data_IF_939720681707
#
_entry.id   IF_939720681707
#
_cell.length_a   1.000
_cell.length_b   1.000
_cell.length_c   1.000
_cell.angle_alpha   90.00
_cell.angle_beta   90.00
_cell.angle_gamma   90.00
#
_symmetry.space_group_name_H-M   'P 1'
#
loop_
_entity.id
_entity.type
_entity.pdbx_description
1 polymer ?
#
# COMPACT_ATOMS: atom_id res chain seq x y z
N UNK A 1 3.95 -24.61 18.20
CA UNK A 1 3.00 -24.03 18.27
C UNK A 1 2.32 -23.13 16.81
N UNK A 2 1.73 -22.34 17.25
CA UNK A 2 0.66 -22.49 15.63
C UNK A 2 0.84 -22.35 14.61
N UNK A 3 0.91 -22.00 13.59
CA UNK A 3 1.31 -21.20 12.33
C UNK A 3 1.17 -19.55 12.30
N UNK A 4 2.61 -19.23 12.18
CA UNK A 4 2.22 -17.72 12.30
C UNK A 4 2.33 -17.11 10.42
N UNK A 5 1.17 -16.08 10.78
CA UNK A 5 0.64 -15.24 9.69
C UNK A 5 0.83 -13.91 9.41
N UNK A 6 1.70 -13.20 8.44
CA UNK A 6 2.04 -11.90 8.00
C UNK A 6 1.90 -11.37 6.84
N UNK A 7 0.81 -10.21 7.40
CA UNK A 7 0.55 -9.27 5.91
C UNK A 7 1.56 -7.96 5.62
N UNK A 8 1.98 -8.01 5.21
CA UNK A 8 3.48 -6.93 4.48
C UNK A 8 2.78 -6.16 3.67
N UNK A 9 2.24 -4.76 3.64
CA UNK A 9 1.90 -3.86 2.78
C UNK A 9 3.05 -2.52 2.51
N UNK A 10 2.15 -1.89 1.68
CA UNK A 10 3.22 -0.50 1.01
C UNK A 10 2.67 0.37 1.49
N UNK A 11 3.51 1.39 1.53
CA UNK A 11 3.21 2.27 2.52
C UNK A 11 2.03 3.20 0.60
N UNK A 12 1.96 2.77 0.03
CA UNK A 12 0.98 3.21 -1.27
C UNK A 12 -0.37 2.17 -0.66
N UNK A 13 -0.71 1.28 0.09
CA UNK A 13 -1.97 0.29 0.18
C UNK A 13 -2.86 1.13 0.97
N UNK A 14 -3.66 1.52 1.29
CA UNK A 14 -4.70 2.21 1.08
C UNK A 14 -5.57 1.40 2.63
N UNK A 15 -5.49 2.64 3.90
CA UNK A 15 -5.66 2.86 5.06
C UNK A 15 -6.90 1.36 5.00
N UNK A 16 -8.34 1.83 4.43
CA UNK A 16 -9.57 0.43 4.69
C UNK A 16 -8.92 -0.84 4.71
N UNK A 17 -8.02 -1.16 4.25
CA UNK A 17 -7.41 -2.39 4.18
C UNK A 17 -7.07 -3.31 5.72
N UNK A 18 -6.23 -2.47 6.24
CA UNK A 18 -6.40 -2.65 7.80
C UNK A 18 -7.91 -2.72 8.74
N UNK A 19 -8.85 -2.39 7.80
CA UNK A 19 -10.66 -3.03 8.73
C UNK A 19 -10.64 -4.20 8.34
N UNK A 20 -10.46 -4.56 7.31
CA UNK A 20 -10.14 -6.14 7.31
C UNK A 20 -9.23 -7.40 7.62
N UNK A 21 -7.98 -6.67 7.80
CA UNK A 21 -7.09 -7.74 8.50
C UNK A 21 -6.56 -7.67 9.69
N UNK A 22 -7.47 -7.02 10.69
CA UNK A 22 -6.82 -5.97 12.22
C UNK A 22 -6.21 -7.80 12.60
N UNK A 23 -7.16 -8.98 12.85
CA UNK A 23 -6.62 -10.27 13.26
C UNK A 23 -5.55 -10.62 12.95
N UNK A 24 -4.52 -10.55 11.49
CA UNK A 24 -3.77 -10.89 11.31
C UNK A 24 -2.66 -9.54 11.71
N UNK A 25 -1.23 -10.16 11.85
CA UNK A 25 0.53 -9.08 11.87
C UNK A 25 0.35 -8.79 11.20
N UNK A 26 0.16 -7.41 10.46
CA UNK A 26 0.41 -6.48 10.00
C UNK A 26 1.62 -5.48 9.95
N UNK A 27 2.10 -5.07 8.83
CA UNK A 27 3.47 -4.14 8.53
C UNK A 27 3.78 -3.61 7.29
N UNK A 28 3.73 -2.42 7.51
CA UNK A 28 4.40 -1.01 6.08
C UNK A 28 5.60 -1.43 6.08
N UNK A 29 5.74 -1.36 4.21
CA UNK A 29 7.06 -1.19 3.76
C UNK A 29 7.33 -0.49 2.59
N UNK A 30 8.90 0.04 2.77
CA UNK A 30 9.00 1.27 1.52
C UNK A 30 9.00 -0.06 0.34
N UNK A 31 8.27 0.48 -0.67
CA UNK A 31 8.28 -0.39 -2.20
C UNK A 31 9.36 -0.77 -2.26
N UNK A 32 9.60 -2.10 -3.03
CA UNK A 32 10.85 -3.04 -3.49
C UNK A 32 10.56 -4.35 -2.60
N UNK A 33 10.45 -5.64 -3.80
CA UNK A 33 10.74 -6.53 -3.17
C UNK A 33 11.76 -7.27 -2.48
N UNK A 34 13.10 -6.57 -2.44
CA UNK A 34 13.70 -7.42 -1.38
C UNK A 34 12.92 -6.85 0.41
N UNK A 35 12.79 -5.85 0.14
CA UNK A 35 11.94 -5.00 1.73
C UNK A 35 10.99 -6.01 2.03
N UNK A 36 9.93 -6.09 1.56
CA UNK A 36 8.69 -7.03 1.26
C UNK A 36 9.53 -8.45 1.61
N UNK A 37 9.86 -9.06 0.99
CA UNK A 37 10.51 -10.11 1.39
C UNK A 37 11.21 -10.86 2.73
N UNK A 38 12.19 -9.68 3.15
CA UNK A 38 12.60 -9.77 4.38
C UNK A 38 12.11 -9.32 5.52
N UNK A 39 10.75 -8.91 5.42
CA UNK A 39 9.30 -8.52 6.30
C UNK A 39 8.70 -9.99 6.38
N UNK A 40 8.42 -10.40 5.19
CA UNK A 40 7.73 -11.46 4.87
C UNK A 40 8.08 -12.56 5.70
N UNK A 41 9.34 -12.91 5.61
CA UNK A 41 10.58 -13.90 6.17
C UNK A 41 10.56 -14.01 7.59
N UNK A 42 9.80 -13.20 8.32
CA UNK A 42 9.74 -13.19 9.63
C UNK A 42 9.38 -14.26 10.52
N UNK A 43 7.79 -14.91 9.62
CA UNK A 43 6.51 -15.57 9.83
C UNK A 43 6.41 -16.72 9.07
N UNK A 44 5.66 -17.19 9.34
CA UNK A 44 5.89 -18.62 8.99
C UNK A 44 4.93 -19.08 7.35
N UNK A 45 3.95 -18.44 6.93
CA UNK A 45 3.00 -17.63 6.17
C UNK A 45 3.53 -16.18 6.34
N UNK A 46 4.25 -15.56 5.31
CA UNK A 46 4.20 -14.14 4.83
C UNK A 46 3.53 -13.74 3.57
N UNK A 47 2.63 -13.01 3.58
CA UNK A 47 2.10 -12.57 2.07
C UNK A 47 2.33 -11.19 2.41
N UNK A 48 2.88 -10.69 0.96
CA UNK A 48 3.12 -10.10 0.34
C UNK A 48 2.68 -8.84 -1.10
N UNK A 49 1.90 -8.05 -1.01
CA UNK A 49 1.70 -7.54 -2.35
C UNK A 49 1.28 -5.69 -2.83
N UNK A 50 2.10 -4.98 -3.69
CA UNK A 50 1.85 -4.11 -3.82
C UNK A 50 0.90 -3.83 -4.21
N UNK A 51 -0.31 -2.52 -4.35
CA UNK A 51 -1.50 -2.55 -5.00
C UNK A 51 -1.87 -2.56 -6.40
N UNK A 52 -0.45 -2.59 -6.95
CA UNK A 52 -0.13 -2.47 -8.20
C UNK A 52 -0.18 -4.03 -8.83
N UNK A 53 -0.18 -5.13 -8.07
CA UNK A 53 -0.49 -6.22 -8.12
C UNK A 53 1.17 -7.34 -8.27
N UNK A 54 2.03 -6.34 -7.97
CA UNK A 54 3.03 -6.90 -7.83
C UNK A 54 3.65 -7.82 -6.12
N UNK A 55 3.49 -9.33 -6.36
CA UNK A 55 4.13 -9.15 -4.63
C UNK A 55 4.03 -11.18 -5.10
N UNK A 56 4.15 -11.67 -3.94
CA UNK A 56 4.26 -13.12 -3.96
C UNK A 56 3.86 -13.52 -2.37
N UNK A 57 3.76 -14.78 -2.02
CA UNK A 57 3.52 -15.21 -1.02
C UNK A 57 5.16 -16.24 -0.38
N UNK A 58 5.71 -16.13 1.32
CA UNK A 58 6.67 -17.08 1.57
C UNK A 58 6.67 -17.75 2.31
N UNK A 59 6.85 -18.98 2.07
CA UNK A 59 6.83 -20.44 3.32
C UNK A 59 7.95 -20.48 4.27
N UNK A 60 7.78 -20.77 5.41
CA UNK A 60 8.75 -20.99 6.09
C UNK A 60 9.01 -22.54 6.14
N UNK A 61 10.07 -23.15 6.38
CA UNK A 61 10.48 -24.60 6.11
C UNK A 61 9.31 -25.45 7.65
N UNK A 62 8.71 -24.48 8.66
CA UNK A 62 7.89 -25.00 9.63
C UNK A 62 6.41 -24.99 8.79
N UNK A 63 5.99 -23.99 8.13
CA UNK A 63 4.90 -24.31 7.38
C UNK A 63 5.08 -25.41 6.50
N UNK A 64 5.86 -25.63 5.51
CA UNK A 64 6.05 -26.85 4.55
C UNK A 64 6.23 -27.85 5.30
N UNK A 65 6.54 -28.21 6.46
CA UNK A 65 6.60 -29.28 7.14
C UNK A 65 5.47 -29.21 7.90
N UNK A 66 4.14 -28.37 7.78
CA UNK A 66 2.97 -28.96 8.46
C UNK A 66 2.31 -29.52 7.42
N UNK A 67 2.29 -28.80 6.16
CA UNK A 67 1.27 -29.36 4.74
C UNK A 67 1.78 -30.31 4.74
N UNK A 68 3.07 -30.98 4.88
CA UNK A 68 3.72 -32.07 4.31
C UNK A 68 3.10 -33.35 5.27
N UNK A 69 2.87 -32.80 6.76
CA UNK A 69 2.40 -33.56 7.52
C UNK A 69 1.04 -33.87 8.19
N UNK A 70 0.56 -33.14 7.30
CA UNK A 70 -1.46 -33.27 7.76
C UNK A 70 -2.03 -33.98 6.15
N UNK A 71 -2.79 -34.28 6.36
CA UNK A 71 -3.75 -35.34 5.72
C UNK A 71 -5.58 -35.18 5.18
N UNK A 72 -5.42 -33.98 5.53
CA UNK A 72 -6.53 -33.08 4.91
C UNK A 72 -6.50 -32.50 4.04
N UNK A 73 -7.87 -32.26 3.11
CA UNK A 73 -8.15 -31.72 1.74
C UNK A 73 -7.33 -30.31 2.09
N UNK A 74 -7.36 -29.61 3.11
CA UNK A 74 -7.00 -28.45 3.72
C UNK A 74 -5.81 -28.58 2.85
N UNK A 75 -4.44 -29.01 3.96
CA UNK A 75 -3.06 -29.85 3.87
C UNK A 75 -2.91 -29.85 2.24
N UNK A 76 -3.79 -30.66 1.65
CA UNK A 76 -3.40 -30.66 0.30
C UNK A 76 -3.31 -29.47 -0.56
N UNK A 77 -4.36 -28.21 -0.55
CA UNK A 77 -4.60 -26.72 -0.86
C UNK A 77 -3.04 -26.50 -0.73
N UNK A 78 -2.61 -26.90 0.57
CA UNK A 78 -1.48 -25.63 1.01
C UNK A 78 -0.38 -25.99 0.51
N UNK A 79 -0.35 -27.11 0.39
CA UNK A 79 0.81 -28.41 -0.46
C UNK A 79 1.10 -27.66 -2.39
N UNK A 80 -0.41 -27.89 -2.57
CA UNK A 80 -0.78 -27.52 -4.18
C UNK A 80 0.28 -26.11 -3.74
N UNK A 81 -0.99 -24.79 -3.29
CA UNK A 81 -0.67 -23.43 -3.19
C UNK A 81 1.13 -22.93 -3.03
N UNK A 82 1.75 -23.47 -1.94
CA UNK A 82 2.98 -23.57 -1.37
C UNK A 82 3.92 -23.84 -2.59
N UNK A 83 3.77 -24.84 -3.48
CA UNK A 83 4.83 -24.88 -5.36
C UNK A 83 4.49 -24.23 -6.03
N UNK A 84 3.15 -23.49 -5.65
CA UNK A 84 3.11 -22.38 -6.81
C UNK A 84 3.23 -20.21 -6.89
N UNK A 85 3.58 -20.20 -5.59
CA UNK A 85 4.55 -19.14 -5.20
C UNK A 85 5.40 -19.30 -5.13
N UNK A 86 6.76 -19.25 -6.11
CA UNK A 86 8.14 -18.57 -6.07
C UNK A 86 8.09 -17.14 -5.63
N UNK A 87 9.27 -17.33 -4.42
CA UNK A 87 9.78 -15.65 -3.82
C UNK A 87 10.47 -15.02 -4.78
N UNK A 88 11.05 -15.02 -5.63
CA UNK A 88 11.69 -14.55 -6.74
C UNK A 88 10.50 -13.70 -7.77
N UNK A 89 9.89 -14.68 -7.96
CA UNK A 89 9.09 -13.94 -9.51
C UNK A 89 7.61 -14.36 -8.99
N UNK A 90 6.62 -13.45 -8.96
CA UNK A 90 4.98 -13.28 -9.01
C UNK A 90 4.64 -14.06 -10.14
N UNK A 91 4.11 -15.06 -10.35
CA UNK A 91 3.40 -15.79 -11.69
C UNK A 91 1.87 -15.21 -11.54
N UNK A 92 1.91 -14.88 -12.90
CA UNK A 92 0.43 -14.58 -13.28
C UNK A 92 -0.50 -16.16 -13.28
N UNK A 93 0.33 -17.48 -13.32
CA UNK A 93 -0.64 -18.30 -13.37
C UNK A 93 -1.10 -18.60 -12.60
N UNK A 94 -0.16 -18.79 -11.24
CA UNK A 94 -0.52 -19.11 -10.27
C UNK A 94 -1.65 -18.24 -9.66
N UNK A 95 -1.94 -16.92 -9.84
CA UNK A 95 -2.86 -16.08 -9.45
C UNK A 95 -4.29 -16.64 -9.98
N UNK A 96 -4.26 -16.58 -11.42
CA UNK A 96 -4.95 -16.90 -12.16
C UNK A 96 -5.73 -18.71 -11.62
N UNK A 97 -4.67 -19.10 -11.00
CA UNK A 97 -5.42 -20.32 -10.85
C UNK A 97 -5.90 -20.26 -9.44
N UNK A 98 -5.59 -19.46 -8.54
CA UNK A 98 -5.97 -19.40 -7.07
C UNK A 98 -7.52 -18.74 -7.64
N UNK A 99 -7.75 -17.92 -8.56
CA UNK A 99 -8.96 -16.78 -9.02
C UNK A 99 -10.00 -17.99 -9.40
N UNK A 100 -9.23 -18.98 -10.05
CA UNK A 100 -10.17 -19.72 -10.83
C UNK A 100 -11.20 -20.86 -9.68
N UNK A 101 -10.39 -21.31 -8.75
CA UNK A 101 -10.76 -21.61 -7.43
C UNK A 101 -11.52 -20.90 -6.54
N UNK A 102 -11.28 -19.68 -6.21
CA UNK A 102 -12.17 -19.26 -5.53
C UNK A 102 -13.60 -18.49 -5.88
N UNK A 103 -13.72 -18.30 -7.58
CA UNK A 103 -14.70 -17.27 -8.06
C UNK A 103 -15.72 -18.59 -7.97
N UNK A 104 -16.32 -18.69 -7.41
CA UNK A 104 -17.31 -19.57 -7.34
C UNK A 104 -19.05 -18.98 -7.00
N UNK A 105 -18.81 -17.64 -6.50
CA UNK A 105 -20.03 -16.85 -6.62
C UNK A 105 -19.51 -15.39 -6.06
N UNK A 106 -20.18 -14.54 -6.96
CA UNK A 106 -19.88 -13.04 -6.40
C UNK A 106 -19.65 -12.36 -5.34
N UNK A 107 -20.94 -12.96 -4.20
CA UNK A 107 -21.52 -12.54 -2.96
C UNK A 107 -20.38 -12.15 -1.72
N UNK A 108 -19.42 -13.24 -2.20
CA UNK A 108 -18.65 -13.10 -0.70
C UNK A 108 -17.17 -12.12 -1.40
N UNK A 109 -17.23 -11.01 -2.34
CA UNK A 109 -16.54 -10.41 -2.66
C UNK A 109 -16.54 -8.78 -2.32
N UNK A 110 -17.82 -8.38 -1.85
CA UNK A 110 -19.00 -7.33 -1.69
C UNK A 110 -18.50 -6.55 -0.34
N UNK A 111 -17.81 -7.08 0.66
CA UNK A 111 -17.43 -6.26 1.81
C UNK A 111 -16.24 -5.65 1.79
N UNK A 112 -15.20 -5.73 0.95
CA UNK A 112 -14.32 -4.70 1.00
C UNK A 112 -14.63 -3.05 0.72
N UNK A 113 -14.36 -2.02 0.89
CA UNK A 113 -14.25 -1.37 0.13
C UNK A 113 -12.81 0.09 0.45
N UNK A 114 -12.01 0.09 -0.86
CA UNK A 114 -10.87 1.02 -0.51
C UNK A 114 -11.42 2.52 -0.06
N UNK A 115 -11.20 2.97 1.31
CA UNK A 115 -11.60 4.68 0.94
C UNK A 115 -10.85 5.07 -0.58
N UNK A 116 -12.12 6.23 -0.71
CA UNK A 116 -11.88 7.56 -1.30
C UNK A 116 -10.43 7.45 -1.63
N UNK A 117 -9.64 7.89 -2.96
CA UNK A 117 -8.45 8.39 -2.87
C UNK A 117 -8.18 8.97 -3.75
N UNK A 118 -6.87 10.18 -3.68
CA UNK A 118 -6.55 11.05 -5.04
C UNK A 118 -5.09 10.95 -5.00
N UNK A 119 -4.38 11.25 -6.11
CA UNK A 119 -3.29 11.48 -6.56
C UNK A 119 -3.02 13.05 -7.48
N UNK A 120 -2.88 13.67 -6.80
CA UNK A 120 -2.72 14.92 -7.28
C UNK A 120 -0.90 15.14 -7.24
N UNK A 121 -0.86 16.27 -8.78
CA UNK A 121 0.67 16.46 -9.01
C UNK A 121 0.47 18.30 -8.60
N UNK A 122 1.98 18.73 -7.91
CA UNK A 122 1.96 19.96 -7.77
C UNK A 122 3.89 19.80 -8.61
N UNK A 123 3.82 21.13 -9.95
CA UNK A 123 5.08 21.35 -10.17
C UNK A 123 5.97 22.42 -9.08
N UNK A 124 6.69 21.97 -9.11
CA UNK A 124 7.61 23.10 -8.26
C UNK A 124 8.90 23.29 -9.06
N UNK A 125 9.56 24.30 -8.73
CA UNK A 125 10.98 24.99 -9.59
C UNK A 125 12.34 23.53 -9.49
N UNK A 126 12.54 22.92 -8.01
CA UNK A 126 13.61 22.02 -7.23
C UNK A 126 12.98 21.24 -6.49
N UNK A 127 12.21 19.72 -7.43
CA UNK A 127 11.67 18.95 -6.69
C UNK A 127 12.83 18.65 -5.28
N UNK A 128 14.31 18.66 -5.53
CA UNK A 128 15.05 18.41 -4.48
C UNK A 128 15.35 19.28 -2.80
N UNK A 129 14.30 20.61 -3.07
CA UNK A 129 13.89 20.91 -2.07
C UNK A 129 12.88 20.32 -1.08
N UNK A 130 12.40 18.61 -1.46
CA UNK A 130 11.71 18.35 -0.52
C UNK A 130 12.38 16.95 -0.27
N UNK A 131 12.74 16.70 0.71
CA UNK A 131 13.26 15.56 1.22
C UNK A 131 12.22 14.49 1.75
N UNK A 132 12.02 13.41 1.33
CA UNK A 132 11.23 12.09 2.11
C UNK A 132 11.97 11.02 2.93
N UNK A 133 11.52 10.54 3.91
CA UNK A 133 11.97 8.98 4.35
C UNK A 133 11.25 7.95 3.67
N UNK A 134 12.17 7.08 4.34
CA UNK A 134 11.14 5.70 4.06
C UNK A 134 10.14 5.57 3.56
N UNK A 135 8.69 6.27 4.81
CA UNK A 135 8.02 5.88 5.08
C UNK A 135 7.29 7.09 4.02
N UNK A 136 7.65 7.71 3.63
CA UNK A 136 7.04 9.22 2.63
C UNK A 136 6.73 10.49 3.78
N UNK A 137 7.22 10.09 4.89
CA UNK A 137 7.14 11.54 6.06
C UNK A 137 8.52 12.37 5.11
N UNK A 138 8.05 13.34 5.38
CA UNK A 138 8.82 15.22 5.03
C UNK A 138 9.74 15.18 5.95
N UNK A 139 11.26 15.03 5.93
CA UNK A 139 12.31 15.66 6.12
C UNK A 139 12.75 16.88 6.29
N UNK A 140 12.35 17.24 5.02
CA UNK A 140 12.77 18.91 4.56
C UNK A 140 11.96 19.23 3.45
N UNK A 141 11.25 20.29 3.66
CA UNK A 141 11.14 21.37 5.31
C UNK A 141 10.25 20.73 6.49
N UNK A 142 10.55 21.11 7.20
CA UNK A 142 10.11 20.21 8.30
C UNK A 142 8.60 20.77 8.80
N UNK A 143 8.22 21.86 8.63
CA UNK A 143 7.02 22.27 8.35
C UNK A 143 6.40 21.60 7.88
N UNK A 144 6.44 21.60 6.43
CA UNK A 144 5.37 20.86 5.29
C UNK A 144 5.07 19.31 6.52
N UNK A 145 5.56 19.09 6.81
CA UNK A 145 4.88 17.43 7.39
C UNK A 145 3.98 17.51 8.54
N UNK A 146 4.35 18.75 9.03
CA UNK A 146 3.48 19.42 10.39
C UNK A 146 2.08 19.62 9.79
N UNK A 147 1.99 20.64 8.74
CA UNK A 147 1.23 20.79 8.38
C UNK A 147 -0.12 19.52 7.38
N UNK A 148 0.82 18.69 7.12
CA UNK A 148 0.08 17.49 6.28
C UNK A 148 -0.42 16.71 7.67
N UNK A 149 0.14 16.63 8.51
CA UNK A 149 -0.36 15.49 9.63
C UNK A 149 -1.58 16.72 10.22
N UNK A 150 -1.24 17.80 10.38
CA UNK A 150 -2.53 18.53 10.71
C UNK A 150 -3.53 18.59 9.66
N UNK A 151 -3.73 18.12 8.61
CA UNK A 151 -4.76 18.35 7.31
C UNK A 151 -5.25 16.74 7.43
N UNK A 152 -4.10 16.23 7.67
CA UNK A 152 -5.10 14.76 7.54
C UNK A 152 -5.37 14.08 9.03
N UNK A 153 -5.37 15.00 10.03
CA UNK A 153 -6.27 15.02 11.34
C UNK A 153 -7.64 15.31 10.89
N UNK A 154 -7.76 16.74 10.13
CA UNK A 154 -8.91 17.13 9.98
C UNK A 154 -9.69 16.39 9.27
N UNK A 155 -9.24 15.50 8.62
CA UNK A 155 -10.06 15.01 7.44
C UNK A 155 -10.40 13.18 7.88
N UNK A 156 -9.70 12.84 8.83
CA UNK A 156 -9.69 11.63 9.66
C UNK A 156 -9.34 10.68 8.09
N UNK A 157 -7.86 11.35 7.78
CA UNK A 157 -7.63 10.67 6.25
C UNK A 157 -6.12 10.31 6.73
N UNK A 158 -5.86 10.35 5.46
CA UNK A 158 -4.12 10.00 5.64
C UNK A 158 -3.88 10.83 4.31
N UNK A 159 -2.37 11.12 4.27
CA UNK A 159 -1.83 12.00 3.08
C UNK A 159 -0.48 12.00 3.45
N UNK A 160 0.78 11.59 2.16
CA UNK A 160 1.75 11.66 2.32
C UNK A 160 2.69 12.44 0.79
N UNK A 161 3.51 13.19 0.83
CA UNK A 161 3.94 13.83 -0.49
C UNK A 161 5.15 12.82 -1.47
N UNK A 162 5.55 13.13 -2.47
CA UNK A 162 6.55 12.04 -2.72
C UNK A 162 7.15 12.67 -3.55
N UNK A 163 8.59 13.26 -3.74
CA UNK A 163 8.95 14.22 -4.84
C UNK A 163 9.59 12.91 -6.30
N UNK A 164 9.07 13.41 -7.73
CA UNK A 164 9.49 12.69 -8.62
C UNK A 164 10.68 12.38 -9.04
N UNK A 165 10.91 11.00 -8.87
CA UNK A 165 12.54 10.11 -9.88
C UNK A 165 12.86 11.16 -11.22
N UNK A 166 12.00 11.64 -11.84
CA UNK A 166 12.69 12.16 -12.85
C UNK A 166 12.42 14.05 -13.43
N UNK A 167 11.34 14.10 -12.88
CA UNK A 167 10.82 15.58 -13.28
C UNK A 167 10.75 16.48 -12.04
N UNK A 168 10.62 17.31 -12.36
CA UNK A 168 10.41 18.87 -11.23
C UNK A 168 9.16 18.73 -10.69
N UNK A 169 8.30 17.70 -10.24
CA UNK A 169 7.29 17.75 -9.60
C UNK A 169 7.26 17.25 -8.24
N UNK A 170 6.69 17.14 -7.50
CA UNK A 170 5.78 16.25 -6.13
C UNK A 170 4.12 15.49 -6.75
N UNK A 171 4.26 14.38 -6.23
CA UNK A 171 3.01 13.96 -6.21
C UNK A 171 2.81 13.70 -4.55
N UNK A 172 1.23 14.15 -4.75
CA UNK A 172 0.42 14.06 -3.44
C UNK A 172 -0.63 12.80 -3.08
N UNK A 173 -0.31 12.05 -2.71
CA UNK A 173 -1.49 11.34 -2.36
C UNK A 173 -2.06 11.59 -0.96
N UNK A 174 -3.61 11.03 -1.30
CA UNK A 174 -4.81 11.49 0.10
C UNK A 174 -5.79 10.45 -0.16
N UNK A 175 -5.85 9.81 1.01
CA UNK A 175 -7.51 8.96 1.28
C UNK A 175 -7.77 9.37 2.60
N UNK A 176 -9.30 9.46 2.74
CA UNK A 176 -10.26 9.19 3.93
C UNK A 176 -11.70 8.60 3.63
N UNK A 177 -12.18 8.17 4.44
CA UNK A 177 -13.45 7.58 4.52
C UNK A 177 -14.63 8.05 3.67
N UNK A 178 -14.52 9.15 3.42
CA UNK A 178 -15.34 10.26 2.34
C UNK A 178 -14.50 10.49 1.28
N UNK A 179 -15.63 10.79 -0.01
CA UNK A 179 -14.94 11.67 -1.30
C UNK A 179 -14.62 12.93 -0.98
N UNK A 180 -15.40 13.56 -0.08
CA UNK A 180 -15.55 15.18 -0.27
C UNK A 180 -14.32 15.64 0.82
N UNK A 181 -13.95 14.88 1.55
CA UNK A 181 -12.52 14.87 2.54
C UNK A 181 -11.57 14.50 1.49
N UNK A 182 -11.26 13.60 1.29
CA UNK A 182 -10.21 13.35 0.36
C UNK A 182 -10.29 13.97 -0.62
N UNK A 183 -11.02 14.99 -0.76
CA UNK A 183 -10.69 15.93 -2.45
C UNK A 183 -10.36 17.31 -1.55
N UNK A 184 -10.80 17.66 -0.13
CA UNK A 184 -10.73 18.66 0.54
C UNK A 184 -9.09 18.70 0.70
N UNK A 185 -8.81 17.03 1.84
CA UNK A 185 -7.46 17.05 2.00
C UNK A 185 -6.02 17.30 0.86
N UNK A 186 -6.82 16.24 -0.15
CA UNK A 186 -5.47 16.51 -1.28
C UNK A 186 -5.36 18.11 -1.47
N UNK A 187 -6.43 19.26 -1.96
CA UNK A 187 -6.04 20.29 -2.31
C UNK A 187 -5.26 20.86 -1.07
N UNK A 188 -5.31 20.69 0.05
CA UNK A 188 -5.05 21.41 1.09
C UNK A 188 -3.78 20.91 0.84
N UNK A 189 -3.42 19.72 0.80
CA UNK A 189 -1.66 19.38 1.02
C UNK A 189 -0.94 19.79 -0.26
N UNK A 190 -1.54 19.75 -1.19
CA UNK A 190 -1.12 20.01 -2.64
C UNK A 190 -1.05 21.50 -2.85
N UNK A 191 -1.62 22.66 -1.80
CA UNK A 191 -1.31 24.22 -1.66
C UNK A 191 -0.51 24.27 -0.57
N UNK A 192 0.06 23.21 0.49
CA UNK A 192 1.21 23.42 1.32
C UNK A 192 2.02 23.50 0.53
N UNK A 193 2.25 22.24 -0.49
CA UNK A 193 3.41 21.89 -1.27
C UNK A 193 3.73 22.70 -2.42
N UNK A 194 2.91 23.63 -2.57
CA UNK A 194 3.30 24.43 -3.84
C UNK A 194 3.71 26.08 -2.74
N UNK A 195 3.31 26.25 -1.91
CA UNK A 195 3.39 27.66 -1.22
C UNK A 195 4.70 27.18 -0.10
N UNK A 196 4.90 26.48 0.00
CA UNK A 196 6.43 25.59 0.93
C UNK A 196 7.42 25.44 0.36
N UNK A 197 7.31 25.03 -1.09
CA UNK A 197 8.46 24.62 -2.16
C UNK A 197 8.89 25.04 -3.29
N UNK A 198 8.38 26.57 -3.71
CA UNK A 198 8.72 26.60 -4.56
C UNK A 198 7.56 26.54 -6.23
N UNK A 199 6.12 26.07 -5.69
CA UNK A 199 5.32 25.52 -7.07
C UNK A 199 5.49 26.83 -7.47
N UNK A 200 4.86 26.26 -9.38
CA UNK A 200 5.47 26.48 -10.70
C UNK A 200 3.76 26.31 -11.70
N UNK A 201 2.99 27.18 -11.71
CA UNK A 201 1.77 27.44 -12.37
C UNK A 201 0.35 28.31 -11.76
N UNK A 202 -0.46 27.31 -11.83
CA UNK A 202 -1.43 27.70 -11.31
C UNK A 202 -1.61 27.28 -10.05
N UNK A 203 -2.41 27.84 -9.22
CA UNK A 203 -2.25 27.49 -7.65
C UNK A 203 -3.27 26.11 -7.66
N UNK A 204 -2.96 25.14 -6.75
CA UNK A 204 -3.19 23.70 -6.86
C UNK A 204 -5.28 24.12 -6.43
N UNK A 205 -5.65 23.19 -7.76
CA UNK A 205 -7.44 23.20 -6.62
C UNK A 205 -7.92 21.85 -7.95
N UNK A 206 -9.39 21.15 -7.08
CA UNK A 206 -9.59 20.11 -8.15
C UNK A 206 -10.64 20.61 -8.81
N UNK A 207 -10.38 20.47 -10.33
CA UNK A 207 -11.07 20.70 -11.30
C UNK A 207 -12.03 19.14 -11.45
N UNK A 208 -13.34 19.40 -11.09
CA UNK A 208 -14.39 18.55 -10.96
C UNK A 208 -15.00 18.15 -12.93
N UNK A 209 -14.64 19.48 -13.63
CA UNK A 209 -14.97 19.30 -15.33
C UNK A 209 -14.20 18.54 -16.12
N UNK A 210 -13.03 17.79 -15.82
CA UNK A 210 -12.66 16.47 -16.37
C UNK A 210 -12.79 15.36 -15.90
#
# INVERSE_FOLDING_TARGET
>A
MPITIGIILSYYSNDAVFNEIKRFKTLRKTTGVKNFVKAARKYDIGIYFEPNGHGSVVFSNTALKTFENGDTPQHEILRIMSQMFDPSIGDALANYLVFKALIKSTDTIKTYQDYPSRLMTVKVKDKNLIQVNKSNEVLIPTNLQELINSEAKKFNGRSFVRPSGTEDLVRIYAESPNTSDTDFLAVKVAQHVYDNCEGVGDHPEIDYSK
#
